data_IF_816627658334
#
_entry.id   IF_816627658334
#
_cell.length_a   1.000
_cell.length_b   1.000
_cell.length_c   1.000
_cell.angle_alpha   90.00
_cell.angle_beta   90.00
_cell.angle_gamma   90.00
#
_symmetry.space_group_name_H-M   'P 1'
#
loop_
_entity.id
_entity.type
_entity.pdbx_description
1 polymer ?
#
# COMPACT_ATOMS: atom_id res chain seq x y z
N UNK A 1 80.77 52.30 14.16
CA UNK A 1 82.24 51.97 15.16
C UNK A 1 81.74 51.19 16.28
N UNK A 2 82.08 49.56 16.05
CA UNK A 2 82.14 48.90 17.65
C UNK A 2 83.10 49.43 18.18
N UNK A 3 82.72 49.78 19.44
CA UNK A 3 83.26 50.19 20.60
C UNK A 3 83.90 48.90 21.51
N UNK A 4 85.05 48.49 21.07
CA UNK A 4 85.07 47.02 22.19
C UNK A 4 85.52 47.88 23.31
N UNK A 5 85.22 47.45 24.14
CA UNK A 5 84.45 47.91 25.37
C UNK A 5 85.72 46.62 26.17
N UNK A 6 86.61 47.46 27.84
CA UNK A 6 87.25 46.37 28.12
C UNK A 6 86.93 44.86 28.38
N UNK A 7 87.09 43.64 27.97
CA UNK A 7 86.73 42.24 28.30
C UNK A 7 86.95 41.74 29.48
N UNK A 8 88.03 42.33 30.04
CA UNK A 8 88.42 41.58 31.34
C UNK A 8 87.74 42.83 32.54
N UNK A 9 87.62 42.33 33.79
CA UNK A 9 87.48 42.44 35.01
C UNK A 9 88.61 43.63 35.44
N UNK A 10 88.12 44.91 35.85
CA UNK A 10 88.73 45.86 36.91
C UNK A 10 90.24 45.27 37.19
N UNK A 11 91.51 45.49 37.38
CA UNK A 11 92.24 44.83 38.14
C UNK A 11 92.02 45.19 39.68
N UNK A 12 92.04 44.52 40.88
CA UNK A 12 92.40 44.35 42.24
C UNK A 12 92.56 45.77 42.69
N UNK A 13 94.17 46.66 42.11
CA UNK A 13 94.52 47.79 42.60
C UNK A 13 93.74 48.86 42.40
N UNK A 14 92.89 48.59 41.55
CA UNK A 14 92.19 50.06 40.70
C UNK A 14 90.48 49.59 41.59
N UNK A 15 89.78 48.56 42.19
CA UNK A 15 89.15 47.80 42.78
C UNK A 15 89.23 49.10 44.05
N UNK A 16 90.27 48.71 44.75
CA UNK A 16 90.78 48.88 46.19
C UNK A 16 91.43 50.17 46.10
N UNK A 17 91.52 51.17 45.41
CA UNK A 17 91.81 52.54 45.00
C UNK A 17 90.98 53.67 45.68
N UNK A 18 91.22 54.48 46.67
CA UNK A 18 90.27 55.26 47.08
C UNK A 18 89.46 56.73 46.19
N UNK A 19 88.55 56.63 45.90
CA UNK A 19 87.64 57.39 45.05
C UNK A 19 88.49 58.77 44.69
N UNK A 20 88.68 59.27 45.13
CA UNK A 20 89.94 60.50 44.55
C UNK A 20 91.02 60.35 43.54
N UNK A 21 91.35 59.13 44.05
CA UNK A 21 92.29 58.83 43.11
C UNK A 21 92.23 57.87 41.80
N UNK A 22 91.10 57.63 41.15
CA UNK A 22 90.19 56.83 40.53
C UNK A 22 89.96 57.66 39.63
N UNK A 23 90.39 59.11 39.73
CA UNK A 23 89.55 60.17 38.52
C UNK A 23 90.79 60.19 37.29
N UNK A 24 91.07 60.09 35.99
CA UNK A 24 91.73 60.17 35.29
C UNK A 24 92.77 62.02 35.10
N UNK A 25 93.85 62.42 35.80
CA UNK A 25 93.95 63.47 35.77
C UNK A 25 93.64 64.75 34.32
N UNK A 26 93.63 63.68 32.77
CA UNK A 26 93.65 64.75 31.83
C UNK A 26 91.89 64.44 31.35
N UNK A 27 91.28 64.29 31.74
CA UNK A 27 89.59 64.08 31.30
C UNK A 27 88.48 63.95 32.43
N UNK A 28 89.02 63.98 33.79
CA UNK A 28 87.96 64.19 34.93
C UNK A 28 87.18 63.00 35.07
N UNK A 29 87.27 62.06 34.26
CA UNK A 29 86.45 60.87 34.38
C UNK A 29 86.83 59.84 35.21
N UNK A 30 85.42 59.00 36.54
CA UNK A 30 86.22 58.26 37.43
C UNK A 30 86.26 56.94 36.53
N UNK A 31 87.50 56.16 36.85
CA UNK A 31 87.22 54.59 36.03
C UNK A 31 86.78 53.76 36.81
N UNK A 32 86.12 54.05 37.76
CA UNK A 32 85.64 53.03 38.92
C UNK A 32 83.83 53.22 38.41
N UNK A 33 83.68 55.02 38.72
CA UNK A 33 82.14 55.09 37.90
C UNK A 33 82.06 55.03 36.23
N UNK A 34 82.90 55.07 35.43
CA UNK A 34 82.73 54.74 34.23
C UNK A 34 82.27 52.74 34.17
N UNK A 35 82.93 52.36 34.47
CA UNK A 35 83.17 50.39 34.86
C UNK A 35 81.25 50.27 35.69
N UNK A 36 81.22 50.81 36.44
CA UNK A 36 80.23 50.61 37.35
C UNK A 36 79.06 50.91 36.45
N UNK A 37 78.89 52.13 35.35
CA UNK A 37 77.69 52.48 34.20
C UNK A 37 78.18 51.53 33.36
N UNK A 38 78.82 51.05 32.85
CA UNK A 38 78.82 49.99 31.81
C UNK A 38 78.64 48.52 32.23
N UNK A 39 78.95 48.10 33.63
CA UNK A 39 78.37 46.79 33.92
C UNK A 39 76.88 46.70 34.10
N UNK A 40 76.12 48.30 34.67
CA UNK A 40 74.85 48.78 34.60
C UNK A 40 73.93 48.65 32.61
N UNK A 41 74.81 49.15 32.16
CA UNK A 41 74.37 49.13 31.17
C UNK A 41 74.53 47.88 29.98
N UNK A 42 75.29 46.51 30.51
CA UNK A 42 75.18 45.36 30.04
C UNK A 42 74.41 44.72 31.04
N UNK A 43 73.81 44.67 32.05
CA UNK A 43 72.65 44.02 32.66
C UNK A 43 71.41 44.43 32.26
N UNK A 44 71.40 46.08 32.03
CA UNK A 44 70.15 46.24 31.31
C UNK A 44 69.95 45.60 29.88
N UNK A 45 71.32 45.65 28.84
CA UNK A 45 71.08 45.17 27.71
C UNK A 45 70.39 43.28 27.24
N UNK A 46 71.32 42.58 28.57
CA UNK A 46 70.94 41.24 29.14
C UNK A 46 69.71 41.35 29.37
N UNK A 47 68.89 42.11 30.49
CA UNK A 47 67.60 42.04 30.56
C UNK A 47 66.60 42.56 29.66
N UNK A 48 67.30 43.44 29.02
CA UNK A 48 66.08 43.73 27.49
C UNK A 48 66.19 42.38 26.56
N UNK A 49 67.18 41.54 26.42
CA UNK A 49 67.21 40.13 25.85
C UNK A 49 65.91 39.37 26.95
N UNK A 50 66.26 39.23 28.14
CA UNK A 50 65.18 38.26 28.93
C UNK A 50 63.88 38.97 28.51
N UNK A 51 63.37 39.76 28.61
CA UNK A 51 62.02 40.57 28.76
C UNK A 51 61.88 40.19 27.27
N UNK A 52 62.69 40.26 26.27
CA UNK A 52 61.99 39.54 24.67
C UNK A 52 61.87 38.43 24.21
N UNK A 53 62.38 37.93 24.85
CA UNK A 53 62.11 36.55 24.97
C UNK A 53 60.98 35.78 25.95
N UNK A 54 60.86 36.69 26.88
CA UNK A 54 59.52 36.76 27.56
C UNK A 54 58.41 36.89 27.03
N UNK A 55 58.52 38.26 26.33
CA UNK A 55 57.51 38.24 25.57
C UNK A 55 57.14 37.52 24.64
N UNK A 56 57.81 37.42 24.04
CA UNK A 56 57.68 36.08 22.77
C UNK A 56 57.07 34.73 23.11
N UNK A 57 57.61 33.89 24.47
CA UNK A 57 56.93 33.20 25.45
C UNK A 57 55.68 33.64 25.73
N UNK A 58 55.25 34.82 26.24
CA UNK A 58 54.22 35.04 26.30
C UNK A 58 53.00 35.27 25.16
N UNK A 59 53.31 35.82 24.44
CA UNK A 59 52.69 35.22 23.40
C UNK A 59 52.41 34.32 21.91
N UNK A 60 53.34 33.25 22.78
CA UNK A 60 53.23 32.00 22.15
C UNK A 60 52.27 30.97 22.88
N UNK A 61 52.14 31.15 24.40
CA UNK A 61 51.25 30.47 24.93
C UNK A 61 49.67 31.65 25.45
N UNK A 62 49.91 32.43 25.18
CA UNK A 62 48.43 33.40 24.70
C UNK A 62 47.46 32.47 23.16
N UNK A 63 48.65 32.26 22.06
CA UNK A 63 48.18 31.72 20.44
C UNK A 63 47.81 30.21 21.03
N UNK A 64 48.54 29.54 22.08
CA UNK A 64 48.55 27.93 21.92
C UNK A 64 47.20 27.73 23.29
N UNK A 65 46.87 29.09 23.82
CA UNK A 65 45.48 28.88 24.48
C UNK A 65 44.23 28.72 23.47
N UNK A 66 44.52 30.10 22.69
CA UNK A 66 43.31 30.25 21.54
C UNK A 66 43.29 28.79 20.88
N UNK A 67 44.59 28.52 20.36
CA UNK A 67 44.53 27.25 19.48
C UNK A 67 43.53 25.93 20.15
N UNK A 68 44.12 25.98 21.67
CA UNK A 68 43.52 25.27 22.54
C UNK A 68 41.70 25.12 22.42
N UNK A 69 41.14 26.51 22.72
CA UNK A 69 40.08 26.69 22.74
C UNK A 69 39.17 26.66 21.79
N UNK A 70 39.74 26.43 20.68
CA UNK A 70 39.90 26.37 19.38
C UNK A 70 39.27 25.20 18.90
N UNK A 71 40.05 24.55 19.53
CA UNK A 71 40.20 23.38 19.51
C UNK A 71 39.01 22.15 20.21
N UNK A 72 39.09 22.57 21.58
CA UNK A 72 37.75 22.16 22.43
C UNK A 72 36.57 22.15 22.31
N UNK A 73 36.09 23.36 21.24
CA UNK A 73 34.51 24.22 20.59
C UNK A 73 34.79 22.66 19.63
N UNK A 74 35.74 22.90 18.44
CA UNK A 74 35.55 21.48 17.59
C UNK A 74 35.42 20.32 18.27
N UNK A 75 35.72 19.78 19.19
CA UNK A 75 35.62 18.39 19.73
C UNK A 75 34.34 18.32 20.44
N UNK A 76 33.70 19.61 21.12
CA UNK A 76 31.96 19.25 21.25
C UNK A 76 31.02 19.12 20.20
N UNK A 77 31.68 20.26 19.46
CA UNK A 77 30.63 20.14 18.13
C UNK A 77 30.60 18.76 17.33
N UNK A 78 31.78 18.20 17.26
CA UNK A 78 31.98 17.07 16.89
C UNK A 78 31.09 15.97 17.69
N UNK A 79 31.45 16.17 19.00
CA UNK A 79 30.78 15.24 19.70
C UNK A 79 29.02 15.16 19.36
N UNK A 80 28.52 16.59 19.43
CA UNK A 80 27.19 16.66 19.19
C UNK A 80 26.48 16.30 18.18
N UNK A 81 27.33 16.24 17.28
CA UNK A 81 26.92 15.73 15.59
C UNK A 81 26.96 14.08 15.82
N UNK A 82 28.11 13.53 16.41
CA UNK A 82 28.09 12.11 16.70
C UNK A 82 26.85 11.27 17.37
N UNK A 83 26.49 12.15 18.53
CA UNK A 83 25.48 11.86 19.59
C UNK A 83 24.07 12.13 18.32
N UNK A 84 23.88 13.24 18.03
CA UNK A 84 22.53 13.42 16.79
C UNK A 84 22.90 12.02 15.71
N UNK A 85 23.87 11.94 15.02
CA UNK A 85 23.70 10.52 14.36
C UNK A 85 23.48 9.83 14.87
N UNK A 86 24.18 9.20 16.24
CA UNK A 86 23.81 8.14 17.22
C UNK A 86 22.36 7.81 17.11
N UNK A 87 21.47 9.10 17.61
CA UNK A 87 20.11 8.68 17.33
C UNK A 87 19.48 8.89 16.60
N UNK A 88 19.88 9.33 15.24
CA UNK A 88 19.19 9.03 14.32
C UNK A 88 19.06 7.77 13.50
N UNK A 89 20.17 6.77 13.80
CA UNK A 89 20.96 5.45 13.77
C UNK A 89 19.56 4.56 14.08
N UNK A 90 19.64 4.71 15.87
CA UNK A 90 18.75 4.53 16.99
C UNK A 90 17.24 4.11 15.88
N UNK A 91 16.62 5.16 15.74
CA UNK A 91 15.56 5.94 14.86
C UNK A 91 14.91 4.89 13.84
N UNK A 92 15.83 5.12 13.01
CA UNK A 92 15.79 4.21 12.05
C UNK A 92 16.20 2.44 12.01
N UNK A 93 16.67 2.64 12.60
CA UNK A 93 16.89 0.63 13.48
C UNK A 93 15.79 0.15 13.97
N UNK A 94 14.94 1.09 14.50
CA UNK A 94 13.60 0.99 15.20
C UNK A 94 12.27 0.78 14.08
N UNK A 95 12.44 2.09 13.07
CA UNK A 95 11.44 1.80 12.01
C UNK A 95 11.75 0.78 11.32
N UNK A 96 13.23 0.46 10.27
CA UNK A 96 13.53 -0.75 9.93
C UNK A 96 12.77 -1.74 10.49
N UNK A 97 13.12 -2.23 12.23
CA UNK A 97 12.52 -3.34 12.57
C UNK A 97 10.17 -3.95 12.39
N UNK A 98 10.38 -2.45 12.89
CA UNK A 98 9.01 -2.47 12.69
C UNK A 98 8.60 -2.51 11.23
N UNK A 99 8.95 -2.14 10.00
CA UNK A 99 8.60 -1.99 8.55
C UNK A 99 8.89 -3.98 8.68
N UNK A 100 9.94 -4.29 8.99
CA UNK A 100 10.36 -5.88 8.44
C UNK A 100 9.38 -6.55 9.12
N UNK A 101 8.52 -6.47 10.69
CA UNK A 101 7.26 -7.18 10.68
C UNK A 101 6.04 -6.79 10.49
N UNK A 102 5.75 -5.65 9.96
CA UNK A 102 4.71 -5.20 8.48
C UNK A 102 5.00 -6.32 7.40
N UNK A 103 6.36 -6.12 6.90
CA UNK A 103 6.37 -7.46 6.03
C UNK A 103 6.00 -8.70 5.73
N UNK A 104 6.29 -9.11 7.12
CA UNK A 104 6.06 -10.53 7.65
C UNK A 104 4.54 -10.96 8.06
N UNK A 105 3.66 -9.51 8.10
CA UNK A 105 2.54 -9.73 8.50
C UNK A 105 1.76 -9.65 6.55
N UNK A 106 2.04 -8.96 6.03
CA UNK A 106 1.63 -8.98 4.84
C UNK A 106 2.10 -10.09 3.64
N UNK A 107 3.39 -10.62 3.92
CA UNK A 107 3.85 -11.95 3.79
C UNK A 107 2.77 -12.98 3.76
N UNK A 108 2.32 -13.06 5.51
CA UNK A 108 1.27 -14.10 5.95
C UNK A 108 0.18 -14.09 4.87
N UNK A 109 -0.51 -13.13 5.51
CA UNK A 109 -1.94 -12.50 4.80
C UNK A 109 -1.84 -13.04 3.21
N UNK A 110 -0.47 -12.82 2.39
CA UNK A 110 -0.42 -12.94 0.82
C UNK A 110 -0.67 -14.85 0.86
N UNK A 111 -0.10 -15.56 1.86
CA UNK A 111 0.14 -17.13 1.31
C UNK A 111 -1.50 -17.63 2.00
N UNK A 112 -2.45 -16.84 2.72
CA UNK A 112 -3.49 -17.40 3.20
C UNK A 112 -4.70 -16.91 2.25
N UNK A 113 -4.15 -15.80 1.92
CA UNK A 113 -5.25 -16.03 0.69
C UNK A 113 -5.41 -16.31 -0.99
N UNK A 114 -3.81 -16.63 -0.71
CA UNK A 114 -3.41 -17.61 -1.99
C UNK A 114 -4.17 -18.71 -1.60
N UNK A 115 -4.21 -19.93 -0.49
CA UNK A 115 -4.88 -20.81 -0.12
C UNK A 115 -5.94 -20.63 -0.20
N UNK A 116 -6.79 -19.48 -0.23
CA UNK A 116 -8.31 -19.46 0.12
C UNK A 116 -8.76 -19.66 -1.37
N UNK A 117 -7.90 -18.77 -2.18
CA UNK A 117 -8.35 -18.46 -3.72
C UNK A 117 -7.85 -20.18 -4.19
N UNK A 118 -7.36 -20.72 -4.35
CA UNK A 118 -7.37 -22.26 -4.48
C UNK A 118 -8.16 -23.46 -3.89
N UNK A 119 -8.70 -23.05 -3.11
CA UNK A 119 -9.72 -23.64 -2.14
C UNK A 119 -10.91 -23.32 -2.93
N UNK A 120 -11.46 -22.40 -2.97
CA UNK A 120 -12.65 -21.64 -4.19
C UNK A 120 -12.58 -22.00 -5.93
N UNK A 121 -11.37 -22.06 -5.96
CA UNK A 121 -11.17 -22.54 -7.46
C UNK A 121 -11.50 -24.20 -7.61
N UNK A 122 -10.89 -25.15 -6.07
CA UNK A 122 -11.69 -26.42 -6.85
C UNK A 122 -12.58 -26.52 -6.47
N UNK A 123 -13.61 -25.34 -5.45
CA UNK A 123 -14.97 -25.50 -5.51
C UNK A 123 -15.74 -25.03 -6.57
N UNK A 124 -15.55 -24.36 -7.52
CA UNK A 124 -16.10 -23.60 -8.74
C UNK A 124 -15.78 -24.99 -9.62
N UNK A 125 -14.99 -25.61 -9.12
CA UNK A 125 -14.67 -26.94 -10.51
C UNK A 125 -15.45 -27.95 -9.98
N UNK A 126 -15.71 -28.48 -9.17
CA UNK A 126 -16.70 -29.47 -8.53
C UNK A 126 -18.46 -28.87 -8.51
N UNK A 127 -18.31 -27.72 -9.04
CA UNK A 127 -19.57 -27.16 -9.30
C UNK A 127 -19.89 -27.24 -10.64
N UNK A 128 -18.78 -27.12 -11.38
CA UNK A 128 -19.01 -26.88 -12.86
C UNK A 128 -18.96 -28.54 -13.38
N UNK A 129 -18.20 -29.05 -12.71
CA UNK A 129 -18.95 -30.77 -13.40
C UNK A 129 -20.00 -31.44 -13.00
N UNK A 130 -20.22 -31.04 -11.62
CA UNK A 130 -21.66 -31.14 -11.06
C UNK A 130 -22.69 -30.72 -12.44
N UNK A 131 -22.88 -29.41 -12.66
CA UNK A 131 -23.36 -28.83 -13.55
C UNK A 131 -23.39 -29.32 -14.81
N UNK A 132 -22.23 -29.96 -15.47
CA UNK A 132 -22.39 -30.58 -16.61
C UNK A 132 -22.82 -31.64 -16.48
N UNK A 133 -22.88 -32.79 -15.67
CA UNK A 133 -23.62 -34.09 -15.51
C UNK A 133 -25.21 -33.71 -15.49
N UNK A 134 -25.93 -32.54 -14.44
CA UNK A 134 -27.24 -32.40 -14.65
C UNK A 134 -27.51 -31.70 -15.77
N UNK A 135 -26.50 -31.19 -16.58
CA UNK A 135 -27.35 -31.13 -18.26
C UNK A 135 -27.05 -32.00 -18.99
N UNK A 136 -26.18 -32.96 -18.61
CA UNK A 136 -26.46 -34.05 -19.97
C UNK A 136 -27.84 -35.60 -19.09
N UNK A 137 -27.63 -35.33 -18.13
CA UNK A 137 -28.93 -36.01 -17.52
C UNK A 137 -30.08 -35.27 -17.91
N UNK A 138 -30.41 -34.00 -18.16
CA UNK A 138 -31.19 -33.40 -18.52
C UNK A 138 -31.25 -33.65 -20.00
N UNK A 139 -30.33 -33.47 -20.83
CA UNK A 139 -30.47 -33.58 -21.82
C UNK A 139 -31.18 -35.00 -22.27
N UNK A 140 -30.66 -36.07 -21.61
CA UNK A 140 -31.06 -37.68 -21.59
C UNK A 140 -32.52 -37.86 -21.54
N UNK A 141 -33.01 -36.58 -20.21
CA UNK A 141 -34.36 -37.14 -19.93
C UNK A 141 -35.60 -36.16 -21.17
N UNK A 142 -34.89 -34.94 -21.61
CA UNK A 142 -35.93 -34.46 -23.19
C UNK A 142 -35.52 -35.70 -24.12
N UNK A 143 -34.44 -36.03 -24.04
CA UNK A 143 -34.33 -36.90 -25.86
C UNK A 143 -35.76 -38.25 -25.16
N UNK A 144 -35.93 -38.48 -24.15
CA UNK A 144 -36.79 -39.27 -23.80
C UNK A 144 -38.70 -39.06 -24.24
N UNK A 145 -39.07 -37.56 -24.29
CA UNK A 145 -39.84 -36.53 -24.60
C UNK A 145 -40.79 -37.46 -25.80
N UNK A 146 -39.86 -37.39 -26.86
CA UNK A 146 -40.49 -37.93 -28.47
C UNK A 146 -41.37 -39.22 -28.41
N UNK A 147 -40.58 -39.97 -27.38
CA UNK A 147 -41.28 -41.41 -27.43
C UNK A 147 -42.11 -41.12 -26.74
N UNK A 148 -42.72 -41.04 -25.46
CA UNK A 148 -43.48 -41.20 -24.79
C UNK A 148 -44.58 -39.92 -25.38
N UNK A 149 -44.08 -39.10 -25.90
CA UNK A 149 -44.98 -38.63 -26.72
C UNK A 149 -45.97 -39.44 -28.18
N UNK A 150 -44.77 -40.58 -28.41
CA UNK A 150 -45.55 -41.58 -29.57
C UNK A 150 -46.51 -42.22 -28.81
N UNK A 151 -46.54 -43.13 -28.13
CA UNK A 151 -46.60 -43.77 -27.41
C UNK A 151 -48.27 -43.16 -26.39
N UNK A 152 -48.20 -41.80 -26.38
CA UNK A 152 -49.43 -41.12 -25.81
C UNK A 152 -50.18 -41.29 -27.11
N UNK A 153 -49.69 -40.64 -28.04
CA UNK A 153 -50.34 -40.28 -29.76
C UNK A 153 -50.93 -42.28 -29.94
N UNK A 154 -50.40 -42.85 -29.96
CA UNK A 154 -50.87 -44.25 -30.16
C UNK A 154 -51.83 -45.08 -29.45
N UNK A 155 -52.01 -45.03 -27.53
CA UNK A 155 -52.60 -44.93 -26.86
C UNK A 155 -54.08 -43.94 -27.19
N UNK A 156 -54.07 -42.87 -27.88
CA UNK A 156 -54.95 -42.18 -28.03
C UNK A 156 -55.71 -42.65 -29.21
N UNK A 157 -55.39 -42.64 -30.14
CA UNK A 157 -55.90 -43.28 -31.30
C UNK A 157 -56.18 -45.11 -31.08
N UNK A 158 -56.22 -45.71 -30.32
CA UNK A 158 -56.38 -47.15 -29.93
C UNK A 158 -57.87 -46.63 -29.28
N UNK A 159 -57.76 -45.86 -27.88
CA UNK A 159 -58.99 -45.56 -27.51
C UNK A 159 -60.00 -44.51 -28.41
N UNK A 160 -59.80 -44.08 -29.48
CA UNK A 160 -60.38 -43.72 -30.73
C UNK A 160 -61.39 -44.75 -31.56
N UNK A 161 -60.03 -45.57 -31.45
CA UNK A 161 -60.73 -46.25 -32.71
C UNK A 161 -62.24 -47.32 -32.09
N UNK A 162 -61.76 -47.87 -30.29
CA UNK A 162 -62.22 -48.43 -29.90
C UNK A 162 -64.18 -47.72 -29.02
N UNK A 163 -63.69 -46.33 -29.48
CA UNK A 163 -65.15 -45.71 -28.80
C UNK A 163 -66.10 -45.71 -30.09
N UNK A 164 -65.44 -45.44 -31.45
CA UNK A 164 -65.68 -45.72 -32.49
C UNK A 164 -66.60 -47.03 -33.01
N UNK A 165 -65.74 -47.93 -32.34
CA UNK A 165 -66.49 -49.29 -32.89
C UNK A 165 -67.85 -49.91 -31.08
N UNK A 166 -67.16 -49.24 -30.27
CA UNK A 166 -68.25 -49.44 -29.39
C UNK A 166 -69.62 -49.08 -30.11
N UNK A 167 -69.68 -47.41 -30.45
CA UNK A 167 -70.56 -46.85 -31.39
C UNK A 167 -71.31 -47.40 -32.81
N UNK A 168 -70.86 -48.36 -32.97
CA UNK A 168 -70.72 -49.00 -34.30
C UNK A 168 -71.99 -49.75 -33.78
N UNK A 169 -71.24 -51.12 -32.47
CA UNK A 169 -71.80 -51.77 -32.27
C UNK A 169 -73.06 -51.65 -31.05
N UNK A 170 -72.85 -50.68 -30.74
CA UNK A 170 -74.60 -50.07 -30.07
C UNK A 170 -75.78 -49.97 -30.71
N UNK A 171 -75.17 -49.51 -31.95
CA UNK A 171 -76.19 -49.23 -33.34
C UNK A 171 -76.91 -50.53 -33.94
N UNK A 172 -75.77 -51.18 -33.96
CA UNK A 172 -76.12 -52.84 -34.82
C UNK A 172 -77.41 -53.27 -33.48
N UNK A 173 -76.47 -53.69 -32.23
CA UNK A 173 -77.81 -53.96 -31.03
C UNK A 173 -78.99 -53.33 -31.16
N UNK A 174 -78.73 -51.99 -30.93
CA UNK A 174 -80.45 -51.28 -31.20
C UNK A 174 -81.02 -51.51 -32.76
N UNK A 175 -80.50 -51.94 -33.65
CA UNK A 175 -81.15 -52.19 -35.22
C UNK A 175 -81.46 -53.63 -34.98
N UNK A 176 -80.95 -54.67 -34.18
CA UNK A 176 -81.14 -56.18 -33.83
C UNK A 176 -82.73 -56.63 -33.00
N UNK A 177 -82.50 -55.09 -31.93
CA UNK A 177 -83.72 -54.86 -30.36
C UNK A 177 -85.34 -54.34 -31.70
N UNK A 178 -85.09 -53.95 -32.56
CA UNK A 178 -85.83 -53.13 -33.32
C UNK A 178 -86.55 -54.14 -34.12
N UNK A 179 -85.51 -54.86 -34.92
CA UNK A 179 -86.00 -56.09 -35.82
C UNK A 179 -86.93 -57.40 -34.72
N UNK A 180 -86.05 -57.88 -34.10
CA UNK A 180 -86.87 -58.63 -33.06
C UNK A 180 -88.26 -58.06 -32.80
N UNK A 181 -88.20 -56.82 -32.24
CA UNK A 181 -89.47 -56.25 -31.44
C UNK A 181 -90.38 -56.20 -32.66
N UNK A 182 -90.42 -55.63 -33.72
CA UNK A 182 -91.13 -55.85 -34.99
C UNK A 182 -91.39 -57.36 -35.01
N UNK A 183 -90.86 -58.33 -35.63
CA UNK A 183 -91.41 -59.53 -35.65
C UNK A 183 -92.28 -60.22 -35.07
N UNK A 184 -92.02 -59.82 -33.23
CA UNK A 184 -92.50 -60.33 -32.16
C UNK A 184 -93.71 -59.74 -32.59
N UNK A 185 -94.03 -58.53 -32.66
CA UNK A 185 -95.28 -57.44 -32.89
C UNK A 185 -96.19 -57.89 -34.03
N UNK A 186 -95.77 -58.98 -34.90
CA UNK A 186 -96.23 -59.60 -36.46
C UNK A 186 -96.51 -61.45 -35.88
N UNK A 187 -95.92 -61.40 -35.01
CA UNK A 187 -96.29 -62.99 -34.28
C UNK A 187 -97.47 -62.38 -33.49
N UNK A 188 -97.49 -61.96 -32.54
CA UNK A 188 -98.40 -62.03 -31.33
C UNK A 188 -99.90 -62.00 -32.10
N UNK A 189 -100.30 -61.10 -33.35
CA UNK A 189 -102.18 -61.29 -33.95
C UNK A 189 -102.02 -62.58 -34.50
N UNK A 190 -100.99 -63.32 -34.38
CA UNK A 190 -101.17 -64.69 -35.34
C UNK A 190 -101.23 -65.70 -34.43
N UNK A 191 -100.69 -65.47 -33.20
CA UNK A 191 -101.11 -66.63 -32.34
C UNK A 191 -102.19 -66.28 -31.39
N UNK A 192 -102.54 -65.15 -31.19
CA UNK A 192 -104.37 -64.44 -30.61
C UNK A 192 -105.17 -65.15 -31.37
N UNK A 193 -105.24 -65.14 -33.01
CA UNK A 193 -106.08 -65.50 -33.91
C UNK A 193 -105.82 -66.81 -33.58
N UNK A 194 -105.09 -67.55 -33.97
CA UNK A 194 -104.66 -69.68 -33.61
C UNK A 194 -105.35 -69.31 -32.28
N UNK A 195 -105.40 -69.04 -30.85
CA UNK A 195 -105.65 -68.94 -29.55
C UNK A 195 -107.19 -68.80 -29.82
N UNK A 196 -107.96 -67.92 -30.61
CA UNK A 196 -109.10 -67.43 -30.79
C UNK A 196 -109.75 -68.41 -31.43
N UNK A 197 -108.98 -69.64 -32.28
CA UNK A 197 -109.76 -70.44 -33.08
C UNK A 197 -109.75 -71.87 -31.92
N UNK A 198 -108.64 -71.80 -31.42
CA UNK A 198 -108.77 -72.95 -30.79
C UNK A 198 -109.82 -72.34 -28.96
N UNK A 199 -110.22 -71.58 -28.76
CA UNK A 199 -110.67 -71.15 -27.77
C UNK A 199 -112.24 -71.32 -28.14
N UNK A 200 -112.73 -70.94 -29.40
CA UNK A 200 -113.79 -71.83 -30.09
C UNK A 200 -113.97 -73.62 -29.87
N UNK A 201 -113.32 -74.12 -30.48
CA UNK A 201 -113.30 -75.43 -30.20
C UNK A 201 -113.24 -75.51 -28.89
N UNK A 202 -112.72 -75.04 -27.66
CA UNK A 202 -112.50 -75.20 -26.27
C UNK A 202 -113.89 -75.53 -25.81
N UNK A 203 -114.96 -73.95 -26.16
CA UNK A 203 -116.26 -74.16 -25.68
C UNK A 203 -117.26 -74.86 -25.97
N UNK A 204 -116.79 -75.84 -27.26
CA UNK A 204 -117.39 -77.54 -27.51
C UNK A 204 -117.35 -78.71 -26.54
N UNK A 205 -115.82 -78.12 -26.50
CA UNK A 205 -115.09 -79.44 -25.66
C UNK A 205 -115.80 -78.87 -24.27
N UNK A 206 -115.74 -78.02 -23.49
CA UNK A 206 -116.04 -77.58 -22.34
C UNK A 206 -117.54 -77.41 -21.73
N UNK A 207 -118.49 -77.62 -22.82
CA UNK A 207 -119.48 -78.65 -22.66
C UNK A 207 -119.85 -80.25 -21.92
N UNK A 208 -118.58 -80.90 -22.45
CA UNK A 208 -118.20 -82.58 -22.36
C UNK A 208 -117.18 -82.72 -21.22
N UNK A 209 -116.29 -81.60 -21.04
CA UNK A 209 -115.50 -81.66 -20.09
C UNK A 209 -115.79 -81.36 -18.73
N UNK A 210 -116.83 -80.57 -18.81
CA UNK A 210 -117.96 -80.30 -17.29
C UNK A 210 -118.23 -81.38 -16.50
N UNK A 211 -117.70 -82.74 -16.82
CA UNK A 211 -118.73 -83.92 -16.32
C UNK A 211 -117.65 -84.46 -15.75
N UNK A 212 -116.12 -84.44 -16.14
CA UNK A 212 -115.37 -85.52 -16.26
C UNK A 212 -113.81 -85.10 -15.73
N UNK A 213 -113.58 -83.77 -15.51
CA UNK A 213 -112.23 -83.41 -15.20
C UNK A 213 -112.09 -81.90 -14.06
N UNK A 214 -112.93 -81.84 -13.49
CA UNK A 214 -113.40 -80.84 -12.54
C UNK A 214 -112.14 -80.73 -11.47
N UNK A 215 -112.16 -82.04 -10.78
CA UNK A 215 -111.31 -82.42 -9.53
C UNK A 215 -110.00 -82.26 -9.37
N UNK A 216 -109.66 -83.36 -10.18
CA UNK A 216 -107.95 -83.88 -10.19
C UNK A 216 -106.74 -83.13 -10.62
N UNK A 217 -107.29 -82.28 -11.75
CA UNK A 217 -105.77 -81.53 -11.98
C UNK A 217 -105.13 -80.21 -11.87
N UNK A 218 -106.40 -79.57 -11.12
CA UNK A 218 -105.99 -78.38 -10.29
C UNK A 218 -104.75 -77.89 -9.42
N UNK A 219 -104.51 -79.36 -8.77
CA UNK A 219 -103.59 -78.82 -7.55
C UNK A 219 -102.01 -79.36 -8.31
N UNK A 220 -101.52 -80.22 -8.99
CA UNK A 220 -100.86 -80.28 -10.02
C UNK A 220 -99.48 -79.42 -10.46
N UNK A 221 -100.32 -78.72 -11.19
CA UNK A 221 -100.05 -77.61 -12.45
C UNK A 221 -99.74 -76.32 -11.32
N UNK A 222 -100.06 -75.96 -10.43
CA UNK A 222 -100.29 -74.79 -9.27
C UNK A 222 -98.58 -74.55 -8.84
N UNK A 223 -97.75 -76.13 -9.02
CA UNK A 223 -96.76 -76.43 -7.71
C UNK A 223 -95.25 -75.94 -8.75
N UNK A 224 -95.67 -76.53 -9.57
CA UNK A 224 -94.11 -75.85 -11.20
C UNK A 224 -94.34 -74.60 -11.29
N UNK A 225 -95.22 -73.81 -11.01
CA UNK A 225 -95.55 -72.58 -10.94
C UNK A 225 -94.98 -71.33 -9.80
N UNK A 226 -94.69 -71.83 -8.26
CA UNK A 226 -94.10 -71.43 -7.28
C UNK A 226 -92.61 -71.69 -7.24
N UNK A 227 -91.81 -72.95 -8.07
CA UNK A 227 -91.25 -72.92 -7.86
C UNK A 227 -89.84 -72.07 -8.82
N UNK A 228 -90.00 -71.49 -9.83
CA UNK A 228 -89.56 -70.69 -10.52
C UNK A 228 -89.58 -69.45 -10.32
N UNK A 229 -90.40 -68.68 -9.69
CA UNK A 229 -90.36 -67.73 -8.72
C UNK A 229 -89.75 -67.61 -7.40
N UNK A 230 -89.32 -69.09 -6.37
CA UNK A 230 -88.56 -69.21 -5.83
C UNK A 230 -86.88 -68.74 -5.96
N UNK A 231 -86.25 -69.48 -7.49
CA UNK A 231 -85.52 -68.83 -7.64
C UNK A 231 -85.27 -67.45 -8.02
N UNK A 232 -85.82 -66.94 -8.87
CA UNK A 232 -85.87 -65.50 -8.88
C UNK A 232 -85.39 -64.84 -7.25
N UNK A 233 -86.26 -65.10 -6.58
CA UNK A 233 -85.75 -64.31 -5.18
C UNK A 233 -84.74 -64.43 -4.75
N UNK A 234 -83.78 -65.80 -4.59
CA UNK A 234 -82.82 -66.12 -4.38
C UNK A 234 -81.48 -65.10 -5.31
N UNK A 235 -81.57 -64.80 -6.79
CA UNK A 235 -80.88 -64.12 -7.40
C UNK A 235 -80.86 -62.33 -7.16
N UNK A 236 -82.00 -61.93 -6.97
CA UNK A 236 -82.47 -60.64 -5.99
C UNK A 236 -81.79 -60.63 -4.67
N UNK A 237 -82.06 -62.29 -4.18
CA UNK A 237 -81.21 -61.97 -2.56
C UNK A 237 -79.86 -61.50 -2.57
N UNK A 238 -79.38 -62.19 -3.60
CA UNK A 238 -77.99 -62.24 -3.95
C UNK A 238 -77.42 -61.00 -4.45
N UNK A 239 -77.90 -60.48 -5.14
CA UNK A 239 -77.47 -59.10 -6.30
C UNK A 239 -77.69 -57.83 -4.88
N UNK A 240 -78.87 -58.59 -3.62
CA UNK A 240 -78.78 -56.88 -2.35
C UNK A 240 -77.47 -57.00 -2.21
N UNK A 241 -77.10 -58.55 -1.51
CA UNK A 241 -76.11 -58.56 -0.55
C UNK A 241 -74.70 -58.11 -1.32
N UNK A 242 -74.41 -58.49 -2.75
CA UNK A 242 -73.61 -57.51 -3.41
C UNK A 242 -73.42 -56.45 -3.47
N UNK A 243 -74.42 -55.36 -3.44
CA UNK A 243 -74.52 -54.56 -3.51
C UNK A 243 -74.38 -53.42 -2.05
N UNK A 244 -74.70 -54.38 -1.08
CA UNK A 244 -74.97 -54.01 0.30
C UNK A 244 -72.93 -54.34 0.78
N UNK A 245 -71.98 -55.05 -0.04
CA UNK A 245 -70.55 -55.16 0.20
C UNK A 245 -70.11 -54.06 -0.67
N UNK A 246 -70.75 -53.93 -2.18
CA UNK A 246 -69.67 -52.48 -2.42
C UNK A 246 -69.90 -51.01 -1.68
N UNK A 247 -71.58 -51.17 -1.47
CA UNK A 247 -72.05 -50.13 -0.09
C UNK A 247 -70.45 -49.84 0.81
N UNK A 248 -70.45 -50.88 1.48
CA UNK A 248 -69.23 -51.15 2.52
C UNK A 248 -68.56 -50.34 2.47
N UNK A 249 -67.63 -50.96 1.47
CA UNK A 249 -66.26 -50.82 0.26
C UNK A 249 -66.28 -49.18 0.41
N UNK A 250 -67.28 -49.05 -0.31
CA UNK A 250 -66.93 -47.34 -0.78
C UNK A 250 -67.34 -46.47 0.38
N UNK A 251 -67.72 -46.91 1.42
CA UNK A 251 -67.79 -45.93 2.77
C UNK A 251 -66.65 -46.03 3.39
N UNK A 252 -65.79 -47.63 3.40
CA UNK A 252 -64.53 -47.56 3.88
C UNK A 252 -63.80 -46.33 3.31
N UNK A 253 -63.88 -46.43 1.42
CA UNK A 253 -62.49 -45.37 1.22
C UNK A 253 -63.27 -44.18 0.95
N UNK A 254 -64.59 -43.68 1.70
CA UNK A 254 -64.92 -42.61 1.97
C UNK A 254 -63.95 -42.03 3.16
N UNK A 255 -64.33 -42.23 4.06
CA UNK A 255 -63.41 -42.42 5.47
C UNK A 255 -62.04 -42.39 5.28
N UNK A 256 -61.67 -43.45 4.95
CA UNK A 256 -60.11 -42.95 4.71
C UNK A 256 -59.50 -41.85 3.36
N UNK A 257 -60.14 -41.48 2.56
CA UNK A 257 -60.20 -40.29 1.71
C UNK A 257 -60.49 -39.16 2.74
N UNK A 258 -61.37 -38.94 3.32
CA UNK A 258 -61.61 -37.79 5.03
C UNK A 258 -60.51 -37.73 5.76
N UNK A 259 -59.71 -38.36 5.85
CA UNK A 259 -58.09 -38.80 6.95
C UNK A 259 -57.12 -37.72 5.86
N UNK A 260 -57.23 -38.37 4.82
CA UNK A 260 -55.76 -38.11 4.30
C UNK A 260 -56.42 -36.49 3.71
N UNK A 261 -57.66 -35.98 3.58
CA UNK A 261 -57.92 -34.37 3.89
C UNK A 261 -57.69 -33.89 4.41
N UNK A 262 -58.13 -34.48 5.76
CA UNK A 262 -57.64 -33.51 7.28
C UNK A 262 -56.28 -33.48 7.62
N UNK A 263 -55.54 -34.81 7.16
CA UNK A 263 -53.96 -34.48 6.97
C UNK A 263 -53.17 -33.42 6.58
N UNK A 264 -53.95 -33.66 5.07
CA UNK A 264 -53.07 -32.79 4.14
C UNK A 264 -53.70 -31.12 4.63
N UNK A 265 -54.99 -30.95 5.11
CA UNK A 265 -55.29 -29.60 5.68
C UNK A 265 -54.55 -29.14 6.63
N UNK A 266 -54.06 -29.81 7.69
CA UNK A 266 -52.84 -29.43 8.81
C UNK A 266 -51.58 -29.71 8.52
N UNK A 267 -51.19 -29.67 6.90
CA UNK A 267 -49.69 -29.52 6.96
C UNK A 267 -49.73 -28.21 5.65
N UNK A 268 -51.06 -27.85 5.24
CA UNK A 268 -51.20 -26.46 4.74
C UNK A 268 -51.16 -26.08 5.26
N UNK A 269 -51.67 -25.90 6.89
CA UNK A 269 -51.75 -24.68 8.01
C UNK A 269 -50.72 -24.44 8.47
N UNK A 270 -49.64 -25.40 8.45
CA UNK A 270 -48.39 -25.66 8.84
C UNK A 270 -47.37 -24.65 7.98
N UNK A 271 -47.94 -24.87 7.09
CA UNK A 271 -46.88 -24.14 5.55
C UNK A 271 -47.45 -22.85 5.61
N UNK A 272 -48.77 -22.09 5.65
CA UNK A 272 -49.33 -21.21 6.04
C UNK A 272 -48.86 -20.25 7.05
N UNK A 273 -48.47 -20.83 8.21
CA UNK A 273 -47.79 -20.27 9.47
C UNK A 273 -46.11 -19.90 9.34
N UNK A 274 -45.57 -21.00 8.66
CA UNK A 274 -44.46 -21.01 7.94
C UNK A 274 -43.83 -19.74 7.14
N UNK A 275 -44.77 -19.68 6.57
CA UNK A 275 -44.52 -18.77 5.01
C UNK A 275 -44.81 -17.05 6.22
N UNK A 276 -45.70 -17.07 6.77
CA UNK A 276 -45.95 -15.70 7.37
C UNK A 276 -44.96 -15.47 8.34
N UNK A 277 -44.06 -16.27 9.43
CA UNK A 277 -43.07 -15.88 9.73
C UNK A 277 -41.66 -16.14 8.84
N UNK A 278 -41.70 -16.35 7.84
CA UNK A 278 -40.53 -16.17 6.70
C UNK A 278 -40.56 -14.48 6.30
N UNK A 279 -41.88 -13.90 5.65
CA UNK A 279 -42.50 -12.78 5.41
C UNK A 279 -42.29 -12.22 6.66
N UNK A 280 -42.28 -11.90 7.85
CA UNK A 280 -41.42 -11.14 8.91
C UNK A 280 -40.34 -10.78 8.77
N UNK A 281 -39.88 -11.90 9.04
CA UNK A 281 -38.31 -12.58 8.83
C UNK A 281 -37.92 -11.30 7.91
N UNK A 282 -38.16 -11.61 6.75
CA UNK A 282 -37.31 -10.97 4.99
C UNK A 282 -37.61 -9.58 5.36
N UNK A 283 -38.71 -8.72 5.62
CA UNK A 283 -38.96 -7.34 6.30
C UNK A 283 -38.13 -7.07 6.88
N UNK A 284 -37.89 -7.87 8.11
CA UNK A 284 -36.75 -7.14 9.38
C UNK A 284 -35.47 -7.41 8.60
N UNK A 285 -34.94 -8.09 7.72
CA UNK A 285 -33.66 -8.01 7.19
C UNK A 285 -33.94 -6.63 5.49
N UNK A 286 -34.95 -6.81 5.27
CA UNK A 286 -34.87 -5.44 4.39
C UNK A 286 -34.76 -3.98 4.71
N UNK A 287 -35.64 -4.00 6.31
CA UNK A 287 -35.37 -2.33 6.86
C UNK A 287 -33.94 -2.90 7.39
N UNK A 288 -32.88 -3.54 8.01
CA UNK A 288 -31.95 -3.68 8.17
C UNK A 288 -30.77 -3.34 7.10
N UNK A 289 -31.25 -3.62 5.87
CA UNK A 289 -30.62 -3.65 4.92
C UNK A 289 -30.50 -2.34 4.45
N UNK A 290 -31.75 -1.13 4.30
CA UNK A 290 -31.96 0.00 4.45
C UNK A 290 -31.35 0.75 5.54
N UNK A 291 -31.08 0.76 6.72
CA UNK A 291 -30.36 1.43 7.57
C UNK A 291 -28.69 1.62 6.96
N UNK A 292 -28.32 0.27 6.61
CA UNK A 292 -26.89 -0.07 6.38
C UNK A 292 -26.88 0.95 5.61
N UNK A 293 -27.45 0.95 4.46
CA UNK A 293 -27.61 1.49 2.93
C UNK A 293 -27.15 3.12 3.13
N UNK A 294 -28.32 3.47 4.38
CA UNK A 294 -28.03 4.85 5.15
C UNK A 294 -26.91 5.70 5.57
N UNK A 295 -26.16 4.87 6.38
CA UNK A 295 -25.12 4.52 6.99
C UNK A 295 -23.98 4.81 6.05
N UNK A 296 -24.18 3.77 5.24
CA UNK A 296 -22.78 3.58 4.09
C UNK A 296 -22.99 5.19 3.83
N UNK A 297 -24.12 5.78 3.12
CA UNK A 297 -23.88 6.68 2.34
C UNK A 297 -23.89 7.88 3.21
N UNK A 298 -23.71 8.05 4.34
CA UNK A 298 -22.91 9.02 4.92
C UNK A 298 -21.64 9.26 5.47
N UNK A 299 -20.77 7.87 5.56
CA UNK A 299 -19.59 7.09 5.36
C UNK A 299 -18.79 8.22 4.65
N UNK A 300 -19.39 6.98 3.08
CA UNK A 300 -18.86 7.51 1.87
C UNK A 300 -18.78 9.15 1.41
N UNK A 301 -19.77 9.98 1.52
CA UNK A 301 -19.79 10.95 1.89
C UNK A 301 -18.91 12.04 2.38
N UNK A 302 -18.25 11.39 3.89
CA UNK A 302 -17.58 12.39 4.82
C UNK A 302 -16.18 11.73 4.20
N UNK A 303 -15.84 10.49 3.76
CA UNK A 303 -14.60 10.22 3.05
C UNK A 303 -14.03 10.69 1.71
N UNK A 304 -15.54 10.96 0.99
CA UNK A 304 -14.68 11.57 -0.22
C UNK A 304 -14.93 12.97 0.04
N UNK A 305 -15.25 13.89 1.18
CA UNK A 305 -14.95 15.15 1.68
C UNK A 305 -13.69 15.21 2.14
N UNK A 306 -13.07 14.06 2.93
CA UNK A 306 -11.57 14.19 3.35
C UNK A 306 -10.82 13.68 2.20
N UNK A 307 -10.78 13.25 1.31
CA UNK A 307 -9.85 12.93 0.13
C UNK A 307 -9.96 14.20 -0.85
N UNK A 308 -10.92 15.04 -0.65
CA UNK A 308 -10.42 15.87 -1.57
C UNK A 308 -9.93 17.07 -0.69
N UNK A 309 -10.04 17.13 0.60
CA UNK A 309 -9.25 18.04 1.34
C UNK A 309 -7.53 17.71 1.35
N UNK A 310 -7.14 16.37 1.52
CA UNK A 310 -6.63 15.53 1.14
C UNK A 310 -5.34 16.45 -0.20
N UNK A 311 -6.61 16.18 -1.46
CA UNK A 311 -6.04 16.38 -2.47
C UNK A 311 -5.67 18.05 -2.57
N UNK A 312 -6.31 18.90 -2.51
CA UNK A 312 -6.55 20.08 -2.14
C UNK A 312 -4.85 20.34 -1.61
N UNK A 313 -4.41 19.76 -0.16
CA UNK A 313 -3.45 19.82 0.86
C UNK A 313 -2.30 19.65 0.05
N UNK A 314 -2.30 18.08 -0.63
CA UNK A 314 -1.53 17.97 -1.65
C UNK A 314 -0.94 18.62 -2.47
N UNK A 315 -1.40 19.19 -3.63
CA UNK A 315 -1.91 20.21 -4.55
C UNK A 315 -0.41 21.42 -3.76
N UNK A 316 -1.21 22.23 -2.66
CA UNK A 316 -0.28 23.13 -2.25
C UNK A 316 1.05 22.76 -1.87
N UNK A 317 1.63 21.26 -0.83
CA UNK A 317 2.54 21.11 -0.75
C UNK A 317 3.39 21.12 -1.94
N UNK A 318 2.91 20.58 -3.40
CA UNK A 318 3.79 20.45 -4.40
C UNK A 318 4.00 21.80 -5.25
N UNK A 319 2.95 22.87 -5.25
CA UNK A 319 3.73 24.06 -5.52
C UNK A 319 4.24 24.52 -4.72
N UNK A 320 4.58 24.31 -3.37
CA UNK A 320 5.41 24.61 -2.20
C UNK A 320 7.16 24.34 -3.13
N UNK A 321 6.87 22.76 -2.60
CA UNK A 321 8.14 21.75 -3.28
C UNK A 321 8.91 22.76 -4.41
N UNK A 322 7.97 23.07 -5.47
CA UNK A 322 8.41 23.54 -6.77
C UNK A 322 8.59 24.85 -6.73
N UNK A 323 8.56 25.73 -5.88
CA UNK A 323 8.78 27.22 -5.30
C UNK A 323 9.89 27.14 -4.85
N UNK A 324 10.12 25.77 -3.54
CA UNK A 324 11.83 25.81 -2.95
C UNK A 324 12.74 25.35 -3.86
N UNK A 325 12.47 24.23 -4.77
CA UNK A 325 13.27 23.76 -5.69
C UNK A 325 13.96 24.97 -6.90
N UNK A 326 12.76 25.80 -7.54
CA UNK A 326 13.11 27.00 -7.95
C UNK A 326 14.36 27.94 -7.16
N UNK A 327 13.97 28.43 -6.02
CA UNK A 327 14.98 28.92 -5.37
C UNK A 327 16.04 28.60 -5.07
N UNK A 328 16.19 27.50 -4.71
CA UNK A 328 17.94 26.47 -4.48
C UNK A 328 18.11 26.61 -6.10
N UNK A 329 17.67 26.40 -7.08
CA UNK A 329 18.40 26.78 -8.40
C UNK A 329 19.01 27.90 -9.20
N UNK A 330 18.24 29.05 -8.04
CA UNK A 330 18.60 30.53 -8.11
C UNK A 330 20.04 31.35 -7.40
N UNK A 331 19.54 30.21 -6.66
CA UNK A 331 20.60 30.29 -5.35
C UNK A 331 22.14 29.88 -5.29
N UNK A 332 22.35 28.57 -6.49
CA UNK A 332 23.26 27.61 -6.69
C UNK A 332 23.81 28.46 -8.06
N UNK A 333 22.99 28.82 -9.24
CA UNK A 333 23.48 30.06 -9.68
C UNK A 333 24.37 31.43 -9.37
N UNK A 334 23.57 31.96 -8.51
CA UNK A 334 24.52 33.10 -7.49
C UNK A 334 25.83 32.83 -7.19
N UNK A 335 26.11 31.73 -6.29
CA UNK A 335 26.86 30.93 -5.64
C UNK A 335 28.15 30.74 -6.99
N UNK A 336 27.64 29.98 -7.99
CA UNK A 336 28.44 29.89 -9.09
C UNK A 336 29.32 31.06 -9.80
N UNK A 337 28.46 32.40 -9.93
CA UNK A 337 28.72 33.45 -10.36
C UNK A 337 29.83 34.16 -9.11
N UNK A 338 29.74 34.11 -7.76
CA UNK A 338 30.38 34.49 -7.08
C UNK A 338 31.59 33.66 -7.07
N UNK A 339 31.71 32.59 -7.06
CA UNK A 339 32.95 31.72 -6.67
C UNK A 339 34.07 31.91 -8.59
N UNK A 340 33.00 32.27 -9.75
CA UNK A 340 33.49 32.70 -10.39
C UNK A 340 34.02 33.97 -10.21
N UNK A 341 33.44 34.90 -9.72
CA UNK A 341 34.56 36.27 -9.32
C UNK A 341 35.31 36.29 -8.47
N UNK A 342 35.16 35.54 -7.39
CA UNK A 342 36.46 35.16 -6.31
C UNK A 342 37.17 34.94 -6.77
N UNK A 343 36.85 33.88 -7.63
CA UNK A 343 38.43 33.26 -8.10
C UNK A 343 38.99 34.07 -9.09
N UNK A 344 38.24 35.01 -10.06
CA UNK A 344 39.09 35.99 -11.02
C UNK A 344 39.96 37.64 -10.12
N UNK A 345 39.42 37.66 -8.64
CA UNK A 345 39.95 38.47 -8.12
C UNK A 345 41.11 37.74 -7.01
N UNK A 346 40.79 36.35 -6.68
CA UNK A 346 42.02 35.49 -6.88
C UNK A 346 43.44 35.67 -7.35
N UNK A 347 43.12 35.24 -8.21
CA UNK A 347 44.15 35.05 -9.81
C UNK A 347 44.88 36.46 -9.83
N UNK A 348 44.27 38.05 -9.92
CA UNK A 348 44.50 39.15 -10.00
C UNK A 348 45.38 39.68 -8.68
N UNK A 349 44.78 39.06 -7.49
CA UNK A 349 45.84 39.14 -6.39
C UNK A 349 46.96 38.62 -6.35
N UNK A 350 46.69 37.29 -7.22
CA UNK A 350 48.11 36.61 -7.11
C UNK A 350 49.26 37.03 -7.81
N UNK A 351 48.87 37.26 -9.18
CA UNK A 351 49.45 38.55 -10.59
C UNK A 351 50.48 39.48 -9.61
N UNK A 352 49.31 40.51 -8.60
CA UNK A 352 49.91 41.70 -8.09
C UNK A 352 50.87 41.47 -6.96
N UNK A 353 50.81 40.04 -6.34
CA UNK A 353 52.16 39.77 -5.46
C UNK A 353 53.34 39.08 -5.91
N UNK A 354 53.04 38.64 -7.61
CA UNK A 354 54.25 38.34 -8.16
C UNK A 354 54.75 39.80 -8.17
N UNK A 355 54.25 40.39 -8.56
CA UNK A 355 54.58 41.93 -9.91
C UNK A 355 55.29 42.54 -8.42
N UNK A 356 54.93 42.83 -7.36
CA UNK A 356 55.46 43.27 -6.39
C UNK A 356 56.35 42.81 -5.24
N UNK A 357 56.25 41.34 -5.68
CA UNK A 357 58.06 40.75 -5.26
C UNK A 357 59.08 40.92 -6.24
N UNK A 358 58.32 40.99 -7.45
CA UNK A 358 59.79 41.34 -8.10
C UNK A 358 59.97 42.83 -7.96
N UNK A 359 59.59 43.45 -8.33
CA UNK A 359 59.67 45.06 -7.72
C UNK A 359 60.80 45.37 -6.69
N UNK A 360 59.92 44.33 -5.36
CA UNK A 360 60.90 44.23 -4.47
C UNK A 360 62.35 44.06 -4.51
N UNK A 361 62.64 42.65 -5.20
CA UNK A 361 63.93 42.21 -5.39
C UNK A 361 64.82 43.32 -6.87
N UNK A 362 63.84 44.16 -7.79
CA UNK A 362 64.78 45.08 -8.33
C UNK A 362 65.25 46.18 -7.50
N UNK A 363 64.37 46.73 -6.45
CA UNK A 363 64.82 47.57 -5.36
C UNK A 363 65.71 47.31 -4.22
N UNK A 364 65.98 45.57 -4.08
CA UNK A 364 67.40 45.56 -3.29
C UNK A 364 68.61 45.42 -4.43
N UNK A 365 68.07 45.19 -5.57
CA UNK A 365 69.61 45.20 -6.52
C UNK A 365 70.12 46.11 -6.97
N UNK A 366 68.64 47.86 -7.16
CA UNK A 366 69.42 49.10 -6.90
C UNK A 366 69.89 49.50 -5.79
N UNK A 367 69.60 48.89 -4.66
CA UNK A 367 69.95 49.32 -3.32
C UNK A 367 71.65 49.03 -3.42
N UNK A 368 71.65 48.00 -3.69
CA UNK A 368 73.31 47.49 -3.41
C UNK A 368 74.22 47.76 -4.70
N UNK A 369 73.41 48.22 -5.63
CA UNK A 369 74.26 49.04 -6.65
C UNK A 369 74.63 50.41 -6.42
N UNK A 370 73.86 50.97 -5.83
CA UNK A 370 73.90 52.30 -5.04
C UNK A 370 74.32 52.12 -3.94
N UNK A 371 74.81 51.06 -3.11
CA UNK A 371 76.05 51.13 -2.08
C UNK A 371 77.52 50.69 -2.72
N UNK A 372 77.64 50.23 -3.85
CA UNK A 372 78.56 49.86 -4.24
C UNK A 372 79.07 50.89 -4.94
N UNK A 373 78.32 51.85 -5.30
CA UNK A 373 78.44 52.75 -6.35
C UNK A 373 79.37 53.93 -5.39
N UNK A 374 78.47 54.11 -3.87
CA UNK A 374 79.03 54.90 -2.37
C UNK A 374 80.08 54.32 -2.75
N UNK A 375 80.63 53.17 -1.98
CA UNK A 375 82.02 52.91 -1.92
C UNK A 375 82.95 53.06 -3.05
N UNK A 376 82.72 52.92 -4.02
CA UNK A 376 83.80 53.64 -4.96
C UNK A 376 84.21 55.09 -5.17
N UNK A 377 82.39 55.93 -5.07
CA UNK A 377 83.04 57.30 -4.64
C UNK A 377 83.75 57.64 -3.79
N UNK A 378 83.65 56.64 -2.60
CA UNK A 378 84.26 57.61 -0.98
C UNK A 378 85.64 56.69 -1.35
N UNK A 379 86.24 55.66 -2.19
CA UNK A 379 87.45 55.12 -2.62
C UNK A 379 88.34 56.31 -3.27
N UNK A 380 87.67 56.91 -4.37
CA UNK A 380 88.27 57.71 -5.13
C UNK A 380 88.62 59.22 -4.44
N UNK A 381 87.74 59.39 -3.60
CA UNK A 381 87.46 60.51 -2.93
C UNK A 381 88.67 60.66 -1.59
N UNK A 382 89.00 59.40 -0.75
CA UNK A 382 89.86 59.00 0.21
C UNK A 382 91.16 58.94 -0.86
N UNK A 383 91.52 58.68 -2.46
CA UNK A 383 92.39 58.81 -3.06
C UNK A 383 92.91 59.93 -3.96
N UNK A 384 91.77 61.27 -3.97
CA UNK A 384 91.70 62.62 -3.91
C UNK A 384 92.73 63.21 -2.88
N UNK A 385 92.11 63.20 -1.81
CA UNK A 385 91.98 63.92 -0.70
C UNK A 385 93.91 63.18 -0.09
N UNK A 386 94.33 61.66 -0.44
CA UNK A 386 95.59 61.09 -0.19
C UNK A 386 96.71 61.76 -1.09
N UNK A 387 96.21 61.75 -2.21
CA UNK A 387 96.99 62.59 -3.40
C UNK A 387 97.25 64.38 -3.41
N UNK A 388 96.09 64.83 -2.32
CA UNK A 388 96.29 66.36 -2.25
C UNK A 388 97.15 66.52 -1.04
N UNK A 389 96.97 65.35 0.31
CA UNK A 389 98.13 65.52 1.29
C UNK A 389 99.67 65.64 1.07
N UNK A 390 99.63 64.17 -0.43
CA UNK A 390 101.15 64.60 -0.45
C UNK A 390 101.55 65.25 -1.76
N UNK A 391 100.03 66.34 -2.37
CA UNK A 391 100.66 67.36 -2.42
C UNK A 391 101.20 68.42 -1.75
N UNK A 392 100.27 68.23 -0.40
CA UNK A 392 100.69 69.98 0.59
C UNK A 392 102.06 68.99 0.76
N UNK A 393 102.45 68.15 1.22
CA UNK A 393 103.77 67.74 1.74
C UNK A 393 104.86 67.88 0.79
N UNK A 394 104.27 68.14 -0.38
CA UNK A 394 105.59 68.41 -1.75
C UNK A 394 105.70 69.76 -1.45
N UNK A 395 104.78 70.47 -1.68
CA UNK A 395 104.54 72.18 -1.33
C UNK A 395 105.00 72.35 -0.31
N UNK A 396 105.49 71.61 1.13
CA UNK A 396 106.12 72.06 2.20
C UNK A 396 107.44 72.20 2.26
N UNK A 397 107.90 71.09 1.33
CA UNK A 397 109.11 70.69 0.71
C UNK A 397 109.51 71.29 -0.68
N UNK A 398 108.97 72.63 -1.08
CA UNK A 398 109.34 73.73 -1.82
C UNK A 398 109.39 74.74 -0.83
N UNK A 399 108.75 75.07 0.31
CA UNK A 399 108.78 76.19 1.15
C UNK A 399 110.29 76.57 1.27
N UNK A 400 111.08 75.15 1.56
CA UNK A 400 112.42 75.68 2.64
C UNK A 400 113.73 76.02 1.33
N UNK A 401 113.41 76.85 -0.34
CA UNK A 401 114.15 76.69 -0.56
C UNK A 401 114.02 78.09 -1.80
N UNK A 402 115.33 78.90 -1.48
CA UNK A 402 115.06 80.27 -1.72
C UNK A 402 114.20 81.47 -1.81
N UNK A 403 114.94 82.35 -0.78
CA UNK A 403 115.65 83.98 -0.39
C UNK A 403 116.48 84.28 -0.18
N UNK A 404 117.47 84.82 -0.80
CA UNK A 404 118.78 85.54 -0.65
C UNK A 404 118.23 86.96 -0.93
N UNK A 405 118.64 88.05 -0.25
CA UNK A 405 120.02 88.31 0.62
C UNK A 405 119.95 89.70 0.88
N UNK A 406 120.21 89.86 2.70
CA UNK A 406 120.90 91.35 2.96
C UNK A 406 120.42 92.87 2.96
N UNK A 407 120.13 93.56 4.29
CA UNK A 407 121.09 94.16 5.03
C UNK A 407 120.34 94.86 5.69
N UNK A 408 121.18 94.70 7.37
CA UNK A 408 120.95 95.86 8.20
C UNK A 408 119.96 96.73 8.37
N UNK A 409 119.91 96.58 10.15
CA UNK A 409 120.35 97.48 11.02
C UNK A 409 119.32 96.86 12.62
N UNK A 410 120.16 96.95 13.36
CA UNK A 410 119.70 96.76 14.82
C UNK A 410 119.69 95.43 15.51
#
# INVERSE_FOLDING_TARGET
MERRGPVHALPEEIRKMPRDQTVCKYCGVSYLTLHELKVMEDKVKAMEKEMKVYKGCLEREQRLQAELQALHHDLERCRAESESKTERIKALTVELKTKQEEMKTVKADLQYFQEEKEAAYKQSQVLRTTLEHHCSTLNKAVSLFPFIRSELDSIKEVISTNLENFAAMKEEIFQQIKAVSKEALTEIPKLNQRLAKSQRENECLQEKIRHLTGVADTVELKTQQLQTSLQQGNELQNRCRELQKETLDLTNQVETAGLQLQKVTAELDHYKKLLLVKSTELDACQNELKKIKYENGIAESRLMKELKEKEESLLICQQICKHLQEEVAEKERKEEDLKRRSGRSESELETLKALLSQTEQEVLMLKQERELLLLSQQNRTEQLQEALRLKVRSEDSWRDKELPASDQDL
#
